data_IF_052334823988
#
_entry.id   IF_052334823988
#
_cell.length_a   1.000
_cell.length_b   1.000
_cell.length_c   1.000
_cell.angle_alpha   90.00
_cell.angle_beta   90.00
_cell.angle_gamma   90.00
#
_symmetry.space_group_name_H-M   'P 1'
#
loop_
_entity.id
_entity.type
_entity.pdbx_description
1 polymer ?
#
# COMPACT_ATOMS: atom_id res chain seq x y z
N UNK A 1 26.06 -4.36 -5.95
CA UNK A 1 25.57 -3.15 -5.09
C UNK A 1 24.69 -2.07 -5.87
N UNK A 2 25.51 -1.31 -6.74
CA UNK A 2 25.31 -0.34 -7.43
C UNK A 2 23.75 -0.59 -8.16
N UNK A 3 23.68 -1.77 -8.84
CA UNK A 3 22.18 -2.12 -9.71
C UNK A 3 20.90 -2.08 -8.82
N UNK A 4 21.40 -2.48 -7.65
CA UNK A 4 20.34 -2.65 -6.93
C UNK A 4 19.60 -1.41 -5.71
N UNK A 5 20.53 -0.20 -5.67
CA UNK A 5 20.07 1.03 -5.07
C UNK A 5 19.15 1.46 -6.68
N UNK A 6 20.13 1.22 -7.82
CA UNK A 6 19.39 2.12 -8.82
C UNK A 6 17.87 1.81 -9.56
N UNK A 7 17.76 0.48 -9.15
CA UNK A 7 16.46 -0.08 -9.66
C UNK A 7 15.40 0.13 -8.33
N UNK A 8 15.71 0.54 -7.03
CA UNK A 8 14.82 0.45 -6.34
C UNK A 8 15.03 2.46 -6.30
N UNK A 9 15.32 3.15 -6.96
CA UNK A 9 15.30 4.43 -7.06
C UNK A 9 14.04 4.52 -8.31
N UNK A 10 14.62 3.95 -9.29
CA UNK A 10 13.30 3.92 -10.43
C UNK A 10 12.10 3.49 -9.80
N UNK A 11 12.20 2.61 -9.68
CA UNK A 11 10.84 1.54 -8.64
C UNK A 11 10.14 2.79 -7.84
N UNK A 12 10.86 3.04 -7.07
CA UNK A 12 10.40 4.85 -5.77
C UNK A 12 9.95 5.45 -6.58
N UNK A 13 10.51 6.25 -8.05
CA UNK A 13 9.72 7.21 -9.30
C UNK A 13 8.90 6.96 -9.46
N UNK A 14 8.54 5.90 -10.15
CA UNK A 14 7.63 5.00 -10.47
C UNK A 14 6.65 5.08 -9.75
N UNK A 15 6.75 4.48 -8.18
CA UNK A 15 5.37 4.88 -7.24
C UNK A 15 4.90 6.26 -6.88
N UNK A 16 5.87 7.18 -6.72
CA UNK A 16 5.19 8.76 -6.97
C UNK A 16 4.54 8.80 -7.95
N UNK A 17 4.63 8.58 -9.12
CA UNK A 17 3.69 8.60 -10.02
C UNK A 17 2.40 7.87 -10.17
N UNK A 18 2.53 6.51 -9.85
CA UNK A 18 1.56 5.75 -9.13
C UNK A 18 0.33 6.19 -7.77
N UNK A 19 1.02 6.86 -6.85
CA UNK A 19 0.64 7.41 -5.56
C UNK A 19 -0.19 8.73 -6.45
N UNK A 20 0.33 9.42 -7.27
CA UNK A 20 -0.59 10.47 -7.60
C UNK A 20 -1.71 10.46 -8.66
N UNK A 21 -1.59 9.18 -9.03
CA UNK A 21 -2.87 9.11 -10.35
C UNK A 21 -4.01 8.11 -9.20
N UNK A 22 -3.52 7.33 -7.97
CA UNK A 22 -4.48 6.58 -7.69
C UNK A 22 -5.46 7.98 -6.62
N UNK A 23 -4.38 8.87 -6.41
CA UNK A 23 -5.47 10.14 -5.27
C UNK A 23 -6.34 10.74 -6.49
N UNK A 24 -6.14 10.78 -8.06
CA UNK A 24 -7.00 11.20 -8.82
C UNK A 24 -8.08 10.59 -9.34
N UNK A 25 -7.95 9.33 -9.17
CA UNK A 25 -9.02 8.13 -9.68
C UNK A 25 -10.07 8.16 -8.51
N UNK A 26 -9.46 8.39 -7.07
CA UNK A 26 -10.74 7.68 -5.87
C UNK A 26 -11.88 8.76 -6.03
N UNK A 27 -11.64 9.44 -6.59
CA UNK A 27 -12.99 10.71 -6.66
C UNK A 27 -14.01 10.45 -7.66
N UNK A 28 -13.63 9.63 -8.48
CA UNK A 28 -13.95 8.82 -9.93
C UNK A 28 -14.54 7.37 -9.57
N UNK A 29 -14.68 7.00 -8.76
CA UNK A 29 -14.65 5.05 -8.19
C UNK A 29 -15.94 5.23 -7.24
N UNK A 30 -16.22 6.32 -6.78
CA UNK A 30 -17.19 6.49 -5.57
C UNK A 30 -18.82 6.14 -6.26
N UNK A 31 -18.55 7.03 -7.94
CA UNK A 31 -20.00 7.75 -8.24
C UNK A 31 -20.42 6.06 -8.74
N UNK A 32 -19.53 5.20 -9.14
CA UNK A 32 -19.83 4.29 -10.25
C UNK A 32 -20.12 2.59 -9.56
N UNK A 33 -19.91 2.40 -7.88
CA UNK A 33 -20.29 1.44 -6.86
C UNK A 33 -21.51 1.97 -6.71
N UNK A 34 -22.37 2.53 -6.90
CA UNK A 34 -23.93 2.74 -6.08
C UNK A 34 -25.09 1.63 -7.13
N UNK A 35 -24.69 1.38 -8.44
CA UNK A 35 -25.43 1.02 -9.16
C UNK A 35 -24.99 -0.62 -9.03
N UNK A 36 -24.42 -1.52 -8.68
CA UNK A 36 -24.42 -3.00 -8.64
C UNK A 36 -24.29 -3.42 -7.18
N UNK A 37 -25.34 -3.92 -6.82
CA UNK A 37 -25.45 -4.32 -5.41
C UNK A 37 -25.08 -5.89 -5.62
N UNK A 38 -24.36 -6.61 -6.23
CA UNK A 38 -23.52 -7.62 -5.81
C UNK A 38 -22.33 -7.61 -4.91
N UNK A 39 -22.78 -7.88 -3.55
CA UNK A 39 -22.15 -7.46 -1.91
C UNK A 39 -21.21 -8.99 -2.51
N UNK A 40 -19.79 -9.09 -3.27
CA UNK A 40 -19.11 -10.06 -2.74
C UNK A 40 -17.51 -9.43 -2.25
N UNK A 41 -17.36 -10.43 -1.98
CA UNK A 41 -16.49 -10.30 -0.74
C UNK A 41 -14.93 -9.01 -0.67
N UNK A 42 -14.56 -8.94 -2.01
CA UNK A 42 -14.12 -7.94 -2.55
C UNK A 42 -14.52 -6.26 -2.19
N UNK A 43 -15.75 -6.17 -2.43
CA UNK A 43 -15.95 -5.13 -2.05
C UNK A 43 -16.64 -5.04 -0.76
N UNK A 44 -16.73 -6.28 0.06
CA UNK A 44 -16.46 -5.29 1.42
C UNK A 44 -15.42 -5.30 1.96
N UNK A 45 -14.77 -5.88 1.76
CA UNK A 45 -12.91 -5.62 2.31
C UNK A 45 -12.66 -4.09 1.30
N UNK A 46 -12.78 -3.89 0.22
CA UNK A 46 -12.58 -2.37 -0.02
C UNK A 46 -13.34 -1.09 0.70
N UNK A 47 -14.85 -1.67 1.42
CA UNK A 47 -15.26 -0.65 2.39
C UNK A 47 -14.78 -0.58 3.45
N UNK A 48 -14.57 -1.29 3.73
CA UNK A 48 -13.77 -1.77 5.56
C UNK A 48 -12.57 -0.82 5.43
N UNK A 49 -11.34 -0.77 4.35
CA UNK A 49 -10.60 -0.24 4.05
C UNK A 49 -10.19 1.22 3.93
N UNK A 50 -11.41 1.57 3.19
CA UNK A 50 -12.03 2.89 3.07
C UNK A 50 -12.09 3.86 4.19
N UNK A 51 -12.18 3.40 5.68
CA UNK A 51 -11.92 3.64 6.55
C UNK A 51 -11.21 3.98 7.21
N UNK A 52 -10.41 3.62 6.96
CA UNK A 52 -8.58 3.71 7.38
C UNK A 52 -7.86 5.23 7.01
N UNK A 53 -7.87 6.25 7.95
CA UNK A 53 -7.21 6.78 7.87
C UNK A 53 -5.93 7.28 7.47
N UNK A 54 -5.66 8.14 5.95
CA UNK A 54 -3.70 8.02 5.63
C UNK A 54 -3.21 8.80 6.70
N UNK A 55 -2.00 8.22 6.93
CA UNK A 55 -1.11 8.95 7.44
C UNK A 55 -0.32 9.99 6.78
N UNK A 56 -0.49 11.28 7.80
CA UNK A 56 1.03 12.21 6.84
C UNK A 56 2.06 11.74 7.30
N UNK A 57 3.36 12.31 6.41
CA UNK A 57 4.50 12.26 6.37
C UNK A 57 5.13 11.97 8.07
N UNK A 58 4.57 13.07 8.96
CA UNK A 58 5.30 13.40 10.31
C UNK A 58 4.39 12.11 11.44
N UNK A 59 2.97 11.91 10.81
CA UNK A 59 2.35 10.31 11.42
C UNK A 59 3.13 9.30 11.04
N UNK A 60 4.18 8.85 9.94
CA UNK A 60 4.59 8.31 9.62
C UNK A 60 5.75 8.05 10.06
N UNK A 61 6.37 8.87 10.81
CA UNK A 61 7.21 8.94 10.90
C UNK A 61 7.81 8.67 12.74
N UNK A 62 6.49 9.06 13.22
CA UNK A 62 5.61 9.25 14.98
C UNK A 62 5.24 7.33 15.08
N UNK A 63 5.04 6.53 14.30
CA UNK A 63 4.22 5.28 14.33
C UNK A 63 5.02 4.49 13.60
N UNK A 64 6.39 4.82 13.34
CA UNK A 64 7.64 3.94 12.48
C UNK A 64 8.57 4.08 13.91
N UNK A 65 9.13 5.24 14.09
CA UNK A 65 9.79 5.25 15.30
C UNK A 65 9.20 4.71 16.46
N UNK A 66 7.75 4.42 16.93
CA UNK A 66 7.29 3.78 17.72
C UNK A 66 7.27 2.30 18.13
N UNK A 67 7.28 1.69 16.59
CA UNK A 67 7.41 0.66 16.35
C UNK A 67 8.60 -0.11 16.32
N UNK A 68 10.22 0.81 16.31
CA UNK A 68 11.15 0.40 16.43
C UNK A 68 11.35 0.48 17.95
N UNK A 69 10.74 0.65 19.16
CA UNK A 69 10.45 0.53 20.29
C UNK A 69 10.18 -0.05 20.91
N UNK A 70 9.97 -1.02 19.72
CA UNK A 70 8.43 -2.58 19.98
C UNK A 70 6.73 -2.28 20.43
N UNK A 71 6.41 -0.88 19.65
CA UNK A 71 4.83 -0.94 19.91
C UNK A 71 3.85 -1.74 18.71
N UNK A 72 2.94 -2.62 18.81
CA UNK A 72 2.42 -3.55 18.27
C UNK A 72 1.29 -2.45 17.54
N UNK A 73 0.77 -2.00 18.66
CA UNK A 73 -0.12 -0.42 18.13
C UNK A 73 0.62 0.23 16.37
N UNK A 74 1.21 0.77 16.74
CA UNK A 74 1.97 1.55 16.12
C UNK A 74 1.66 0.60 14.56
N UNK A 75 2.39 -0.66 14.31
CA UNK A 75 2.64 -1.70 13.48
C UNK A 75 1.54 -2.03 12.93
N UNK A 76 0.14 -1.76 13.50
CA UNK A 76 -1.35 -1.77 12.90
C UNK A 76 -1.26 -0.54 12.45
N UNK A 77 -1.51 0.33 13.08
CA UNK A 77 -1.59 1.56 12.67
C UNK A 77 -0.86 1.48 11.31
N UNK A 78 0.47 1.41 11.01
CA UNK A 78 1.04 1.85 9.95
C UNK A 78 0.39 1.01 8.67
N UNK A 79 0.07 -0.61 9.12
CA UNK A 79 -0.16 -1.62 8.23
C UNK A 79 -1.78 -0.92 7.58
N UNK A 80 -2.74 -0.70 8.37
CA UNK A 80 -4.32 -0.40 8.00
C UNK A 80 -4.24 0.88 7.28
N UNK A 81 -3.52 2.13 7.20
CA UNK A 81 -3.38 3.40 7.04
C UNK A 81 -2.92 3.03 5.27
N UNK A 82 -2.13 1.92 5.17
CA UNK A 82 -1.70 1.48 3.77
C UNK A 82 -2.49 0.10 3.21
N UNK A 83 -3.39 -0.35 3.60
CA UNK A 83 -3.78 -1.02 2.90
C UNK A 83 -4.68 -0.54 1.47
N UNK A 84 -5.17 0.50 1.08
CA UNK A 84 -5.55 0.91 -0.19
C UNK A 84 -4.53 1.03 -0.88
N UNK A 85 -3.34 1.24 -0.48
CA UNK A 85 -1.97 1.10 -1.60
C UNK A 85 -1.63 -0.17 -2.09
N UNK A 86 -1.98 -1.48 -1.26
CA UNK A 86 -1.94 -2.54 -1.64
C UNK A 86 -2.47 -3.08 -2.71
N UNK A 87 -4.02 -2.77 -2.58
CA UNK A 87 -5.11 -2.25 -3.49
C UNK A 87 -4.69 -1.62 -4.72
N UNK A 88 -4.57 -0.44 -4.89
CA UNK A 88 -4.51 -0.09 -6.13
C UNK A 88 -3.14 -0.65 -7.36
N UNK A 89 -2.13 -1.06 -6.20
CA UNK A 89 -0.66 -1.41 -6.85
C UNK A 89 -1.45 -3.23 -7.45
N UNK A 90 -1.89 -4.08 -6.72
CA UNK A 90 -3.18 -5.24 -7.02
C UNK A 90 -3.64 -5.31 -8.20
N UNK A 91 -4.76 -3.70 -8.39
CA UNK A 91 -5.29 -3.93 -9.60
C UNK A 91 -4.77 -4.50 -10.73
N UNK A 92 -3.39 -3.50 -10.95
CA UNK A 92 -2.47 -3.78 -12.20
C UNK A 92 -2.05 -4.68 -12.34
N UNK A 93 -2.10 -5.74 -11.82
CA UNK A 93 -2.07 -7.50 -11.96
C UNK A 93 -2.96 -8.26 -12.28
N UNK A 94 -4.34 -8.03 -12.05
CA UNK A 94 -5.17 -8.30 -12.63
C UNK A 94 -5.37 -9.31 -13.89
N UNK A 95 -5.80 -10.21 -14.68
CA UNK A 95 -5.95 -10.66 -15.66
C UNK A 95 -4.94 -11.57 -16.02
N UNK A 96 -3.79 -11.97 -14.91
CA UNK A 96 -2.52 -12.68 -14.75
C UNK A 96 -2.68 -13.97 -14.39
N UNK A 97 -3.80 -14.61 -14.20
CA UNK A 97 -4.23 -16.06 -13.18
C UNK A 97 -4.97 -16.28 -12.00
N UNK A 98 -4.74 -14.73 -11.27
CA UNK A 98 -4.57 -15.17 -9.93
C UNK A 98 -6.35 -13.71 -9.59
N UNK A 99 -6.94 -14.07 -9.06
CA UNK A 99 -7.48 -13.07 -8.59
C UNK A 99 -7.54 -11.87 -7.82
N UNK A 100 -8.07 -10.80 -7.75
CA UNK A 100 -7.63 -9.18 -6.80
C UNK A 100 -7.23 -9.71 -5.28
N UNK A 101 -8.29 -10.70 -4.67
CA UNK A 101 -8.19 -10.74 -3.59
C UNK A 101 -6.70 -11.76 -3.03
N UNK A 102 -6.28 -12.74 -3.85
CA UNK A 102 -5.49 -13.35 -3.83
C UNK A 102 -4.12 -12.33 -3.95
N UNK A 103 -4.42 -11.42 -5.11
CA UNK A 103 -3.07 -10.81 -5.09
C UNK A 103 -3.02 -9.45 -3.70
N UNK A 104 -4.15 -9.19 -3.22
CA UNK A 104 -4.39 -8.11 -2.29
C UNK A 104 -3.54 -9.04 -1.21
N UNK A 105 -4.05 -10.44 -0.77
CA UNK A 105 -2.77 -11.40 0.04
C UNK A 105 -1.61 -10.96 0.31
N UNK A 106 -1.15 -11.20 -0.94
CA UNK A 106 0.50 -11.69 -1.40
C UNK A 106 0.92 -10.32 -0.74
N UNK A 107 0.35 -9.13 -1.37
CA UNK A 107 0.49 -7.72 -1.41
C UNK A 107 0.63 -7.65 0.14
N UNK A 108 -0.12 -7.45 0.80
CA UNK A 108 -0.26 -7.71 2.06
C UNK A 108 0.55 -8.05 2.92
N UNK A 109 1.65 -9.32 2.71
CA UNK A 109 2.49 -9.76 3.39
C UNK A 109 3.77 -8.62 2.78
N UNK A 110 3.99 -8.35 1.64
CA UNK A 110 5.19 -7.42 1.48
C UNK A 110 4.73 -5.80 2.01
N UNK A 111 3.84 -5.66 2.26
CA UNK A 111 3.58 -4.64 3.48
C UNK A 111 3.94 -5.04 4.21
N UNK A 112 3.57 -5.98 5.05
CA UNK A 112 4.24 -6.11 6.74
C UNK A 112 5.00 -6.14 6.85
N UNK A 113 6.30 -7.04 5.23
CA UNK A 113 7.70 -6.89 5.55
C UNK A 113 8.47 -4.96 5.34
N UNK A 114 7.48 -4.29 4.94
CA UNK A 114 7.73 -3.08 4.53
C UNK A 114 8.15 -2.41 5.94
N UNK A 115 6.76 -2.19 6.79
CA UNK A 115 6.52 -1.88 7.87
C UNK A 115 7.70 -2.21 9.08
N UNK A 116 8.01 -3.74 8.98
CA UNK A 116 9.20 -4.26 9.93
C UNK A 116 10.78 -3.53 9.14
N UNK A 117 10.77 -3.08 8.07
CA UNK A 117 12.11 -3.05 7.37
C UNK A 117 12.33 -1.52 7.04
N UNK A 118 11.05 -0.56 7.26
CA UNK A 118 11.08 0.39 7.09
C UNK A 118 12.01 1.62 7.86
N UNK A 119 13.09 2.42 7.59
CA UNK A 119 13.82 3.49 8.36
C UNK A 119 13.47 4.81 8.19
N UNK A 120 12.92 5.40 8.39
CA UNK A 120 12.12 6.35 8.74
C UNK A 120 12.88 7.43 9.28
N UNK A 121 14.38 7.69 8.79
CA UNK A 121 15.35 8.63 8.87
C UNK A 121 15.89 8.57 7.67
N UNK A 122 15.59 8.02 6.80
CA UNK A 122 16.32 8.47 5.28
C UNK A 122 15.21 8.91 4.26
N UNK A 123 14.37 9.51 4.49
CA UNK A 123 13.90 11.06 4.43
C UNK A 123 13.13 10.65 3.06
N UNK A 124 12.37 9.92 2.65
CA UNK A 124 11.60 9.61 1.71
C UNK A 124 10.39 8.77 2.67
N UNK A 125 8.80 8.81 1.69
CA UNK A 125 7.34 8.47 2.57
C UNK A 125 7.54 6.81 2.38
N UNK A 126 6.69 6.16 3.54
CA UNK A 126 6.77 4.94 3.30
C UNK A 126 5.91 4.04 2.32
N UNK A 127 5.16 4.83 1.75
CA UNK A 127 4.36 4.48 0.73
C UNK A 127 5.38 4.18 -0.63
N UNK A 128 6.21 4.95 -0.56
CA UNK A 128 7.53 5.17 -1.86
C UNK A 128 8.19 3.45 -1.93
N UNK A 129 8.56 3.53 -0.32
CA UNK A 129 9.50 2.27 0.13
C UNK A 129 8.64 1.18 -0.04
N UNK A 130 7.14 0.83 0.39
CA UNK A 130 6.27 -0.17 0.22
C UNK A 130 5.85 -0.64 -0.69
N UNK A 131 5.61 0.54 -2.02
CA UNK A 131 5.41 -0.22 -3.08
C UNK A 131 6.75 -1.12 -3.82
N UNK A 132 7.78 -0.99 -3.38
CA UNK A 132 8.96 -2.05 -4.12
C UNK A 132 8.55 -3.26 -3.38
N UNK A 133 8.66 -3.31 -2.04
CA UNK A 133 8.21 -4.97 -1.22
C UNK A 133 6.72 -5.24 -1.97
N UNK A 134 5.56 -4.57 -1.91
CA UNK A 134 4.26 -4.71 -2.80
C UNK A 134 4.27 -5.60 -3.62
N UNK A 135 5.32 -5.02 -4.78
CA UNK A 135 5.56 -6.01 -6.05
C UNK A 135 6.03 -6.81 -6.23
N UNK A 136 6.97 -6.61 -5.15
CA UNK A 136 8.26 -7.87 -5.09
C UNK A 136 7.56 -9.25 -4.54
N UNK A 137 6.34 -8.78 -4.08
CA UNK A 137 5.55 -10.51 -3.17
C UNK A 137 4.65 -10.55 -4.31
N UNK A 138 4.34 -9.68 -5.08
CA UNK A 138 2.71 -10.39 -6.26
C UNK A 138 3.62 -11.07 -7.26
N UNK A 139 4.85 -10.46 -7.77
CA UNK A 139 5.45 -10.86 -8.76
C UNK A 139 6.03 -12.13 -8.55
#
# INVERSE_FOLDING_TARGET
>A
MEDRAKGMQNVMEEALIVDQAAQATDNQEETVEVSHQVIDATSLYLKEIGFAPLLTAEGELYYARKFHKGSESARHRMIESNLRLVVNISRRYVNRGLELLDLIEEGNLGLMRAVEKFDPELGYRFSTYATWWIRQTIE
#
